data_IF_517673518866
#
_entry.id   IF_517673518866
#
_cell.length_a   1.000
_cell.length_b   1.000
_cell.length_c   1.000
_cell.angle_alpha   90.00
_cell.angle_beta   90.00
_cell.angle_gamma   90.00
#
_symmetry.space_group_name_H-M   'P 1'
#
loop_
_entity.id
_entity.type
_entity.pdbx_description
1 polymer ?
#
# COMPACT_ATOMS: atom_id res chain seq x y z
N UNK A 1 -4.68 -18.60 6.46
CA UNK A 1 -4.36 -17.08 7.08
C UNK A 1 -5.25 -16.19 6.37
N UNK A 2 -6.15 -15.50 7.47
CA UNK A 2 -7.36 -14.44 6.91
C UNK A 2 -6.11 -13.28 6.46
N UNK A 3 -6.11 -13.32 5.06
CA UNK A 3 -5.28 -12.07 4.41
C UNK A 3 -6.32 -11.02 4.59
N UNK A 4 -7.32 -10.77 4.04
CA UNK A 4 -8.41 -9.74 4.71
C UNK A 4 -8.48 -9.26 5.60
N UNK A 5 -8.30 -9.51 6.45
CA UNK A 5 -7.97 -8.98 8.46
C UNK A 5 -6.29 -8.62 8.52
N UNK A 6 -5.62 -9.72 7.93
CA UNK A 6 -4.23 -9.05 8.22
C UNK A 6 -3.90 -7.82 7.59
N UNK A 7 -4.17 -7.48 6.39
CA UNK A 7 -4.34 -6.41 5.56
C UNK A 7 -4.85 -5.38 6.11
N UNK A 8 -5.86 -5.67 6.41
CA UNK A 8 -6.72 -4.25 6.82
C UNK A 8 -6.73 -3.48 8.48
N UNK A 9 -5.78 -4.77 9.47
CA UNK A 9 -4.70 -4.10 10.03
C UNK A 9 -3.35 -3.38 9.61
N UNK A 10 -2.79 -4.20 8.51
CA UNK A 10 -1.79 -3.29 8.39
C UNK A 10 -2.12 -1.73 8.09
N UNK A 11 -2.86 -1.62 7.07
CA UNK A 11 -3.49 -0.32 6.81
C UNK A 11 -3.92 0.88 7.51
N UNK A 12 -4.36 0.02 8.77
CA UNK A 12 -5.04 1.10 9.85
C UNK A 12 -3.75 1.09 10.93
N UNK A 13 -2.50 0.67 11.02
CA UNK A 13 -1.51 0.82 11.69
C UNK A 13 -0.15 1.91 11.10
N UNK A 14 -0.87 2.78 9.37
CA UNK A 14 -0.35 3.63 8.75
C UNK A 14 -0.54 4.76 9.63
N UNK A 15 -2.06 4.97 10.21
CA UNK A 15 -2.58 6.26 10.84
C UNK A 15 -3.79 6.59 10.21
N UNK A 16 -4.56 7.34 10.81
CA UNK A 16 -5.76 8.40 10.39
C UNK A 16 -5.45 9.65 9.71
N UNK A 17 -4.34 9.83 9.19
CA UNK A 17 -4.44 11.33 8.77
C UNK A 17 -3.23 11.11 7.74
N UNK A 18 -3.05 11.80 6.36
CA UNK A 18 -2.24 11.62 5.45
C UNK A 18 -0.57 12.15 6.07
N UNK A 19 -0.93 12.54 6.91
CA UNK A 19 0.94 13.22 7.47
C UNK A 19 1.28 11.86 8.60
N UNK A 20 -0.04 11.16 9.07
CA UNK A 20 0.25 10.14 10.09
C UNK A 20 0.97 8.68 9.08
N UNK A 21 0.04 8.53 7.80
CA UNK A 21 0.74 7.53 6.90
C UNK A 21 1.94 8.07 6.78
N UNK A 22 2.20 9.24 6.27
CA UNK A 22 3.63 9.59 5.54
C UNK A 22 4.87 9.09 6.53
N UNK A 23 4.34 9.71 7.97
CA UNK A 23 5.57 9.34 9.32
C UNK A 23 5.58 7.53 9.37
N UNK A 24 4.05 7.40 9.06
CA UNK A 24 4.59 5.81 9.31
C UNK A 24 5.52 5.23 8.49
N UNK A 25 5.23 5.58 7.22
CA UNK A 25 6.03 5.30 5.67
C UNK A 25 7.73 5.11 6.15
N UNK A 26 7.78 6.65 5.80
CA UNK A 26 9.15 6.59 6.72
C UNK A 26 9.62 6.31 7.79
N UNK A 27 9.16 6.04 8.85
CA UNK A 27 9.50 5.12 9.82
C UNK A 27 10.24 3.91 9.71
N UNK A 28 9.61 3.36 8.42
CA UNK A 28 9.83 1.76 7.69
C UNK A 28 10.37 1.90 6.66
N UNK A 29 11.01 3.12 6.32
CA UNK A 29 11.56 3.46 5.61
C UNK A 29 11.16 3.04 4.06
N UNK A 30 10.05 2.74 3.68
CA UNK A 30 9.35 2.21 3.05
C UNK A 30 9.23 4.12 1.90
N UNK A 31 9.53 3.67 0.54
CA UNK A 31 9.66 4.76 -0.57
C UNK A 31 8.83 3.96 -1.54
N UNK A 32 8.23 4.86 -2.77
CA UNK A 32 7.27 4.73 -3.66
C UNK A 32 7.70 5.42 -4.89
N UNK A 33 7.19 5.60 -6.04
CA UNK A 33 6.61 6.02 -7.58
C UNK A 33 5.46 6.79 -7.42
N UNK A 34 5.59 7.77 -7.76
CA UNK A 34 3.96 8.35 -7.98
C UNK A 34 3.62 7.96 -9.31
N UNK A 35 2.22 7.84 -8.74
CA UNK A 35 1.37 7.06 -9.81
C UNK A 35 1.19 5.69 -10.12
N UNK A 36 2.47 4.71 -9.55
CA UNK A 36 2.56 3.38 -9.28
C UNK A 36 0.82 2.47 -8.85
N UNK A 37 0.43 1.73 -9.24
CA UNK A 37 -0.62 0.90 -8.73
C UNK A 37 -0.14 -0.37 -8.26
N UNK A 38 1.56 -0.72 -8.24
CA UNK A 38 1.68 -2.14 -7.47
C UNK A 38 2.77 -1.79 -6.81
N UNK A 39 4.03 -2.99 -7.13
CA UNK A 39 4.97 -3.16 -5.66
C UNK A 39 5.82 -1.81 -6.30
N UNK A 40 6.10 -0.60 -7.18
CA UNK A 40 6.21 0.64 -7.00
C UNK A 40 5.33 1.76 -5.99
N UNK A 41 3.80 1.34 -6.06
CA UNK A 41 3.09 2.07 -4.90
C UNK A 41 3.59 2.05 -3.36
N UNK A 42 3.75 3.08 -2.38
CA UNK A 42 4.49 2.76 -1.29
C UNK A 42 4.00 2.02 0.10
N UNK A 43 2.41 2.01 -0.33
CA UNK A 43 1.23 1.67 0.48
C UNK A 43 1.43 0.15 -0.23
N UNK A 44 1.12 -0.51 -1.49
CA UNK A 44 1.50 -1.66 -1.56
C UNK A 44 2.89 -2.34 -1.17
N UNK A 45 4.28 -1.82 -1.37
CA UNK A 45 5.45 -1.74 -0.49
C UNK A 45 5.44 -2.10 0.71
N UNK A 46 4.80 -1.29 1.60
CA UNK A 46 4.70 -1.34 2.70
C UNK A 46 4.17 -2.85 3.22
N UNK A 47 2.64 -2.66 2.73
CA UNK A 47 2.30 -4.60 3.10
C UNK A 47 2.85 -5.39 3.02
N UNK A 48 3.82 -5.23 1.65
CA UNK A 48 4.39 -6.50 0.90
C UNK A 48 5.49 -6.89 1.69
N UNK A 49 6.48 -6.43 2.39
CA UNK A 49 7.59 -5.93 3.62
C UNK A 49 7.43 -6.63 4.90
N UNK A 50 5.83 -6.25 5.08
CA UNK A 50 5.60 -7.09 6.70
C UNK A 50 5.16 -8.44 6.12
N UNK A 51 4.13 -8.85 4.77
CA UNK A 51 3.77 -10.22 5.11
C UNK A 51 4.65 -11.19 4.65
N UNK A 52 6.03 -10.72 3.95
CA UNK A 52 6.77 -11.46 3.25
C UNK A 52 6.39 -12.71 2.82
N UNK A 53 5.78 -12.91 1.99
CA UNK A 53 4.60 -13.75 1.42
C UNK A 53 4.88 -13.65 -0.50
N UNK A 54 5.58 -14.21 -0.64
CA UNK A 54 6.13 -14.42 -2.11
C UNK A 54 4.93 -15.16 -2.81
N UNK A 55 3.67 -15.75 -2.39
CA UNK A 55 2.77 -16.50 -2.78
C UNK A 55 1.42 -15.46 -3.13
N UNK A 56 1.50 -13.97 -2.61
CA UNK A 56 0.57 -12.58 -3.02
C UNK A 56 1.56 -11.87 -3.61
N UNK A 57 0.53 -11.31 -4.82
CA UNK A 57 0.60 -10.39 -5.60
C UNK A 57 0.12 -9.10 -5.02
N UNK A 58 -0.10 -7.57 -5.00
CA UNK A 58 -1.23 -6.78 -5.16
C UNK A 58 -1.06 -5.77 -5.26
N UNK A 59 -1.88 -4.95 -5.34
CA UNK A 59 -2.09 -3.78 -6.26
C UNK A 59 -3.23 -2.41 -6.12
N UNK A 60 -3.42 -1.77 -5.99
CA UNK A 60 -4.35 -0.39 -5.53
C UNK A 60 -5.34 0.30 -7.42
N UNK A 61 -5.65 -0.95 -7.97
CA UNK A 61 -6.05 -0.29 -9.18
C UNK A 61 -7.15 0.07 -9.31
N UNK A 62 -7.93 -0.76 -8.52
CA UNK A 62 -9.23 -0.60 -8.26
C UNK A 62 -9.55 0.63 -7.01
N UNK A 63 -10.40 1.83 -7.51
CA UNK A 63 -10.75 2.96 -6.64
C UNK A 63 -11.13 2.48 -5.18
N UNK A 64 -9.84 2.85 -4.32
CA UNK A 64 -10.94 2.66 -3.07
C UNK A 64 -10.18 1.45 -2.30
N UNK A 65 -9.59 0.38 -2.93
CA UNK A 65 -9.43 -1.05 -2.66
C UNK A 65 -8.43 -1.61 -3.10
N UNK A 66 -7.23 -2.41 -2.21
CA UNK A 66 -6.52 -2.80 -2.51
C UNK A 66 -6.43 -4.30 -2.78
N UNK A 67 -6.13 -4.96 -3.60
CA UNK A 67 -6.39 -6.36 -4.50
C UNK A 67 -5.31 -7.11 -4.01
N UNK A 68 -5.49 -8.74 -3.53
CA UNK A 68 -4.69 -9.57 -3.28
C UNK A 68 -4.75 -10.42 -3.92
N UNK A 69 -3.56 -10.86 -4.83
CA UNK A 69 -3.75 -11.77 -5.99
C UNK A 69 -2.93 -13.13 -5.34
N UNK A 70 -3.72 -14.46 -5.80
CA UNK A 70 -2.95 -15.45 -5.27
C UNK A 70 -2.18 -15.96 -6.24
N UNK A 71 -0.80 -16.52 -6.54
CA UNK A 71 0.02 -16.58 -7.69
C UNK A 71 -0.66 -18.17 -8.06
N UNK A 72 -1.47 -19.46 -6.73
CA UNK A 72 -1.81 -20.56 -7.23
C UNK A 72 -3.09 -19.87 -7.22
N UNK A 73 -3.62 -20.98 -8.75
CA UNK A 73 -4.63 -20.67 -9.49
C UNK A 73 -6.19 -20.99 -8.66
N UNK A 74 -6.04 -21.11 -7.39
CA UNK A 74 -7.47 -21.39 -7.35
C UNK A 74 -8.39 -20.78 -6.14
N UNK A 75 -7.07 -19.85 -5.42
CA UNK A 75 -8.06 -18.73 -4.56
C UNK A 75 -8.64 -17.45 -5.36
N UNK A 76 -10.05 -17.21 -5.37
CA UNK A 76 -10.34 -16.07 -5.83
C UNK A 76 -9.52 -14.73 -5.58
N UNK A 77 -9.42 -13.68 -6.00
CA UNK A 77 -8.80 -12.35 -5.47
C UNK A 77 -9.54 -11.56 -4.43
N UNK A 78 -8.63 -11.36 -3.31
CA UNK A 78 -9.14 -10.39 -2.14
C UNK A 78 -8.93 -9.26 -2.14
N UNK A 79 -9.97 -8.07 -2.01
CA UNK A 79 -10.00 -6.76 -1.55
C UNK A 79 -10.53 -6.47 -0.16
N UNK A 80 -9.61 -5.56 -0.05
CA UNK A 80 -9.78 -5.06 1.27
C UNK A 80 -10.16 -3.60 1.29
N UNK A 81 -10.59 -2.67 1.54
CA UNK A 81 -10.94 -1.20 1.45
C UNK A 81 -9.66 -0.45 1.94
N UNK A 82 -9.08 0.42 1.18
CA UNK A 82 -8.35 1.39 1.95
C UNK A 82 -8.92 2.47 2.63
N UNK A 83 -8.53 2.60 4.07
CA UNK A 83 -8.58 3.78 4.92
C UNK A 83 -8.60 5.10 4.05
N UNK A 84 -9.42 6.12 4.49
CA UNK A 84 -9.60 7.45 3.69
C UNK A 84 -8.36 8.13 3.88
N UNK A 85 -7.70 8.08 4.77
CA UNK A 85 -6.07 8.36 5.37
C UNK A 85 -5.59 8.44 3.98
N UNK A 86 -5.43 7.18 3.66
CA UNK A 86 -4.08 6.75 2.57
C UNK A 86 -4.72 6.90 1.28
N UNK A 87 -5.82 7.09 1.29
CA UNK A 87 -6.49 7.48 -0.13
C UNK A 87 -6.09 9.55 -0.27
N UNK A 88 -6.25 10.04 0.46
CA UNK A 88 -5.78 11.41 0.46
C UNK A 88 -4.05 11.55 0.85
N UNK A 89 -3.32 10.24 1.27
CA UNK A 89 -1.85 10.36 1.42
C UNK A 89 -1.37 10.41 -0.46
N UNK A 90 -2.23 9.21 -1.05
CA UNK A 90 -1.90 8.69 -2.10
C UNK A 90 -2.11 9.61 -3.14
N UNK A 91 -3.19 10.35 -3.40
CA UNK A 91 -3.52 11.33 -3.79
C UNK A 91 -2.76 13.05 -4.00
N UNK A 92 -2.21 12.87 -2.57
CA UNK A 92 -1.51 14.26 -2.51
C UNK A 92 0.26 13.90 -2.84
N UNK A 93 0.50 12.72 -2.61
CA UNK A 93 1.83 11.73 -2.66
C UNK A 93 2.12 12.11 -4.66
N UNK A 94 1.22 11.29 -5.25
CA UNK A 94 1.03 11.54 -6.66
C UNK A 94 0.99 13.02 -7.31
N UNK A 95 0.97 13.80 -6.66
CA UNK A 95 0.93 15.23 -6.73
C UNK A 95 1.96 15.86 -6.34
N UNK A 96 3.16 14.98 -5.74
CA UNK A 96 4.62 15.77 -5.15
C UNK A 96 4.73 16.59 -3.94
N UNK A 97 3.39 16.15 -3.48
CA UNK A 97 3.02 16.58 -1.11
C UNK A 97 4.33 15.75 -0.31
N UNK A 98 4.49 15.16 -1.18
CA UNK A 98 5.74 14.25 0.03
C UNK A 98 7.28 13.36 -0.86
N UNK A 99 7.90 14.66 -1.38
CA UNK A 99 9.20 14.28 -2.23
C UNK A 99 10.25 13.85 -1.35
N UNK A 100 10.41 13.65 -0.41
CA UNK A 100 11.26 12.79 0.68
C UNK A 100 10.89 11.06 0.77
N UNK A 101 9.52 10.80 0.48
CA UNK A 101 9.08 9.51 0.45
C UNK A 101 9.03 8.86 -1.46
N UNK A 102 9.56 10.07 -2.03
CA UNK A 102 9.41 9.48 -3.52
C UNK A 102 10.53 8.53 -3.42
N UNK A 103 10.94 7.68 -4.52
CA UNK A 103 11.71 6.31 -5.38
C UNK A 103 12.70 7.96 -6.39
N UNK A 104 13.92 8.23 -6.56
CA UNK A 104 14.24 8.94 -7.61
C UNK A 104 14.77 7.70 -8.70
N UNK A 105 14.56 7.36 -9.50
CA UNK A 105 15.48 6.72 -10.25
C UNK A 105 16.63 7.61 -10.81
N UNK A 106 17.88 7.27 -10.22
CA UNK A 106 18.75 7.93 -11.33
C UNK A 106 19.62 6.85 -12.26
#
# INVERSE_FOLDING_TARGET
MDWNAEVSRLLQELGETPDAVAAALRANKVRGVRNAARDLNPIVRYVQVRLRDESIDMDVIRPGRLSIHFRTATAPTQEVPIPEAILQFLAAFNRGGYPDLELEFS
#
